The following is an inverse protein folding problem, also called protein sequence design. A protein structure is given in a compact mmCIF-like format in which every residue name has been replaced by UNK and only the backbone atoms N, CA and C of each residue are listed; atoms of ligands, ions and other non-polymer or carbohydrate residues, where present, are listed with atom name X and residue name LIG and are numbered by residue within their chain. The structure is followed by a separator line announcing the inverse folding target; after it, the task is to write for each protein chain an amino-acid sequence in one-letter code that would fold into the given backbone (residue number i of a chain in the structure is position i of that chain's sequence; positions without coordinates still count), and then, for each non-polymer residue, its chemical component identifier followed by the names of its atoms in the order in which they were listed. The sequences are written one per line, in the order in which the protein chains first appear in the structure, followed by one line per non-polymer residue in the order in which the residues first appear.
data_IF_802319194792
#
_entry.id   IF_802319194792
#
_cell.length_a   1.000
_cell.length_b   1.000
_cell.length_c   1.000
_cell.angle_alpha   90.00
_cell.angle_beta   90.00
_cell.angle_gamma   90.00
#
_symmetry.space_group_name_H-M   'P 1'
#
loop_
_entity.id
_entity.type
_entity.pdbx_description
1 polymer ?
#
# COMPACT_ATOMS: atom_id res chain seq x y z
N UNK A 1 -18.26 59.79 -66.23
CA UNK A 1 -17.49 58.72 -66.38
C UNK A 1 -17.06 57.80 -64.80
N UNK A 2 -17.68 57.23 -64.05
CA UNK A 2 -17.38 56.63 -62.61
C UNK A 2 -17.29 55.06 -63.21
N UNK A 3 -16.62 54.34 -63.02
CA UNK A 3 -16.93 52.55 -63.42
C UNK A 3 -16.43 52.51 -62.04
N UNK A 4 -17.50 51.36 -62.10
CA UNK A 4 -17.76 50.59 -60.76
C UNK A 4 -17.02 49.09 -61.05
N UNK A 5 -15.92 48.95 -59.66
CA UNK A 5 -15.66 47.69 -60.14
C UNK A 5 -16.11 46.58 -59.07
N UNK A 6 -15.99 45.31 -58.90
CA UNK A 6 -17.07 44.29 -58.50
C UNK A 6 -16.26 43.56 -57.30
N UNK A 7 -16.78 43.81 -56.08
CA UNK A 7 -16.12 43.28 -54.82
C UNK A 7 -16.47 41.86 -54.88
N UNK A 8 -15.40 40.69 -54.73
CA UNK A 8 -15.45 39.46 -54.83
C UNK A 8 -15.18 39.01 -53.23
N UNK A 9 -16.58 38.63 -52.61
CA UNK A 9 -16.62 37.56 -51.14
C UNK A 9 -15.94 35.93 -51.47
N UNK A 10 -14.87 36.06 -50.90
CA UNK A 10 -14.43 34.53 -50.86
C UNK A 10 -15.27 33.96 -49.57
N UNK A 11 -16.01 33.11 -49.60
CA UNK A 11 -16.76 32.56 -48.47
C UNK A 11 -15.10 31.50 -48.08
N UNK A 12 -15.01 31.52 -46.45
CA UNK A 12 -13.87 30.54 -46.17
C UNK A 12 -15.20 29.49 -45.48
N UNK A 13 -14.57 28.41 -45.92
CA UNK A 13 -15.54 26.98 -45.43
C UNK A 13 -14.43 26.38 -44.20
N UNK A 14 -15.11 26.54 -42.79
CA UNK A 14 -14.99 26.26 -41.65
C UNK A 14 -15.21 24.75 -40.89
N UNK A 15 -14.27 23.79 -41.17
CA UNK A 15 -14.41 22.11 -40.81
C UNK A 15 -14.60 22.76 -38.97
N UNK A 16 -15.62 22.06 -38.94
CA UNK A 16 -15.81 21.51 -37.66
C UNK A 16 -15.11 20.23 -37.03
N UNK A 17 -14.01 19.75 -36.71
CA UNK A 17 -13.46 18.90 -36.10
C UNK A 17 -14.49 18.27 -34.93
N UNK A 18 -14.95 17.22 -34.61
CA UNK A 18 -15.77 16.60 -33.96
C UNK A 18 -14.29 16.11 -33.34
N UNK A 19 -14.04 16.38 -31.45
CA UNK A 19 -13.51 15.98 -30.73
C UNK A 19 -14.20 14.59 -29.89
N UNK A 20 -13.83 13.39 -30.35
CA UNK A 20 -13.65 12.49 -29.69
C UNK A 20 -12.97 12.45 -28.44
N UNK A 21 -14.66 12.61 -27.71
CA UNK A 21 -13.82 12.41 -26.04
C UNK A 21 -13.39 10.86 -26.07
N UNK A 22 -11.95 11.30 -25.12
CA UNK A 22 -11.44 9.87 -24.64
C UNK A 22 -12.72 8.99 -24.20
N UNK A 23 -12.63 7.62 -23.95
CA UNK A 23 -13.23 6.35 -22.79
C UNK A 23 -13.41 7.28 -21.80
N UNK A 24 -14.08 7.34 -20.99
CA UNK A 24 -14.33 8.01 -19.50
C UNK A 24 -13.68 6.39 -18.40
N UNK A 25 -13.12 6.81 -17.65
CA UNK A 25 -12.24 5.89 -16.82
C UNK A 25 -13.24 5.47 -15.87
N UNK A 26 -12.31 3.73 -15.70
CA UNK A 26 -13.90 3.25 -15.05
C UNK A 26 -14.64 3.75 -13.96
N UNK A 27 -15.39 3.45 -13.58
CA UNK A 27 -16.11 4.06 -12.68
C UNK A 27 -15.29 3.46 -11.21
N UNK A 28 -15.18 4.50 -10.34
CA UNK A 28 -14.74 4.46 -9.33
C UNK A 28 -15.42 2.89 -8.50
N UNK A 29 -14.83 1.37 -8.51
CA UNK A 29 -15.54 0.84 -7.45
C UNK A 29 -14.66 0.79 -6.49
N UNK A 30 -14.90 1.05 -5.04
CA UNK A 30 -14.79 0.94 -3.59
C UNK A 30 -14.34 -0.64 -2.97
N UNK A 31 -14.75 -1.66 -3.60
CA UNK A 31 -14.87 -2.62 -3.67
C UNK A 31 -13.63 -3.60 -3.62
N UNK A 32 -12.46 -2.63 -5.10
CA UNK A 32 -11.33 -3.07 -5.47
C UNK A 32 -10.34 -2.66 -4.34
N UNK A 33 -10.51 -2.48 -2.89
CA UNK A 33 -9.93 -2.47 -2.05
C UNK A 33 -9.92 -3.49 -0.97
N UNK A 34 -11.05 -4.37 -1.16
CA UNK A 34 -11.27 -5.65 -0.19
C UNK A 34 -10.00 -6.70 -0.34
N UNK A 35 -9.44 -7.02 -1.60
CA UNK A 35 -8.88 -7.97 -1.73
C UNK A 35 -7.20 -7.65 -1.29
N UNK A 36 -7.01 -6.28 -0.90
CA UNK A 36 -6.03 -5.61 -0.03
C UNK A 36 -6.44 -5.53 1.37
N UNK A 37 -7.09 -5.04 1.64
CA UNK A 37 -7.67 -5.21 3.23
C UNK A 37 -7.29 -6.51 3.87
N UNK A 38 -7.99 -7.41 2.67
CA UNK A 38 -7.76 -9.10 3.68
C UNK A 38 -6.52 -9.76 3.82
N UNK A 39 -5.73 -8.90 3.12
CA UNK A 39 -4.16 -9.14 3.14
C UNK A 39 -3.77 -8.17 4.35
N UNK A 40 -3.72 -6.58 3.90
CA UNK A 40 -3.07 -5.66 5.18
C UNK A 40 -3.86 -5.99 6.86
N UNK A 41 -5.15 -6.38 6.84
CA UNK A 41 -5.09 -6.85 8.08
C UNK A 41 -5.18 -8.12 8.56
N UNK A 42 -4.15 -8.88 8.11
CA UNK A 42 -3.70 -10.26 8.17
C UNK A 42 -2.77 -9.88 9.73
N UNK A 43 -3.06 -11.11 10.14
CA UNK A 43 -1.46 -10.90 11.52
C UNK A 43 -0.12 -10.69 10.91
N UNK A 44 0.13 -11.24 9.89
CA UNK A 44 1.47 -10.95 9.33
C UNK A 44 1.95 -9.47 9.35
N UNK A 45 0.95 -8.66 8.36
CA UNK A 45 0.88 -7.20 8.87
C UNK A 45 0.39 -6.32 9.98
N UNK A 46 -0.78 -6.47 10.65
CA UNK A 46 -1.09 -5.79 12.02
C UNK A 46 0.05 -6.24 13.05
N UNK A 47 0.66 -7.53 13.31
CA UNK A 47 1.26 -7.68 14.41
C UNK A 47 2.76 -6.45 14.10
N UNK A 48 3.21 -6.34 13.07
CA UNK A 48 4.13 -5.13 12.58
C UNK A 48 3.97 -3.68 12.66
N UNK A 49 2.36 -3.66 12.70
CA UNK A 49 1.58 -1.90 12.55
C UNK A 49 0.86 -2.06 13.70
N UNK A 50 2.11 -1.93 14.63
CA UNK A 50 1.70 -1.63 16.21
C UNK A 50 1.78 0.15 16.54
N UNK A 51 1.62 0.06 18.05
CA UNK A 51 1.46 1.22 18.13
C UNK A 51 3.24 1.23 19.19
N UNK A 52 3.09 0.21 20.73
CA UNK A 52 4.17 0.46 21.27
C UNK A 52 5.21 -0.65 21.09
N UNK A 53 4.39 -1.75 21.24
CA UNK A 53 5.00 -3.12 21.41
C UNK A 53 4.56 -3.83 19.70
N UNK A 54 5.19 -4.91 19.38
CA UNK A 54 4.82 -5.73 18.22
C UNK A 54 3.78 -6.89 19.05
N UNK A 55 2.90 -7.53 17.84
CA UNK A 55 2.11 -8.94 18.57
C UNK A 55 3.42 -9.84 17.65
N UNK A 56 2.74 -10.94 18.43
CA UNK A 56 2.92 -12.37 18.03
C UNK A 56 2.02 -13.24 17.68
N UNK A 57 2.31 -14.39 16.81
CA UNK A 57 1.26 -15.45 16.17
C UNK A 57 0.11 -14.41 15.84
N UNK A 58 -1.54 -15.26 15.31
CA UNK A 58 -2.56 -15.14 14.94
C UNK A 58 -3.48 -14.45 16.11
N UNK A 59 -2.80 -14.89 16.64
CA UNK A 59 -3.97 -14.46 18.69
C UNK A 59 -3.28 -12.97 18.92
N UNK A 60 -2.09 -12.38 17.95
CA UNK A 60 -2.37 -11.11 18.47
C UNK A 60 -1.29 -10.62 19.80
N UNK A 61 -0.69 -12.00 20.61
CA UNK A 61 -0.19 -11.67 22.01
C UNK A 61 1.15 -10.64 21.87
N UNK A 62 0.96 -9.90 22.94
CA UNK A 62 2.40 -9.28 23.27
C UNK A 62 3.53 -10.28 22.91
N UNK A 63 4.75 -9.70 22.39
CA UNK A 63 5.63 -10.08 21.66
C UNK A 63 6.48 -10.92 23.01
N UNK A 64 7.04 -11.81 22.97
CA UNK A 64 7.73 -12.55 23.73
C UNK A 64 9.35 -12.61 23.55
N UNK A 65 9.98 -11.99 24.22
CA UNK A 65 10.33 -11.21 25.52
C UNK A 65 9.93 -9.62 25.53
N UNK A 66 9.12 -9.21 25.61
CA UNK A 66 8.11 -8.02 25.87
C UNK A 66 9.34 -6.95 25.46
N UNK A 67 9.22 -6.84 23.89
CA UNK A 67 9.96 -5.25 23.54
C UNK A 67 9.09 -4.41 23.23
N UNK A 68 9.64 -3.17 22.95
CA UNK A 68 9.33 -1.85 22.35
C UNK A 68 9.49 -1.47 21.33
N UNK A 69 8.73 -0.57 20.49
CA UNK A 69 9.10 0.10 19.22
C UNK A 69 10.13 0.80 19.10
N UNK A 70 11.01 1.71 20.53
CA UNK A 70 11.71 2.49 20.66
C UNK A 70 11.48 3.66 19.88
N UNK A 71 12.64 4.69 19.59
CA UNK A 71 12.50 6.13 18.76
C UNK A 71 12.25 5.96 17.57
N UNK A 72 12.67 4.90 16.57
CA UNK A 72 12.68 4.79 15.38
C UNK A 72 12.47 3.21 15.05
N UNK A 73 11.22 2.78 15.88
CA UNK A 73 11.35 1.34 15.27
C UNK A 73 11.95 0.18 15.60
N UNK A 74 13.12 0.09 15.83
CA UNK A 74 14.11 -0.66 16.42
C UNK A 74 14.39 -1.06 17.24
N UNK A 75 13.39 -1.05 18.43
CA UNK A 75 13.64 -1.57 19.81
C UNK A 75 14.26 -0.21 20.44
N UNK A 76 14.21 -0.76 21.96
CA UNK A 76 14.52 0.34 22.97
C UNK A 76 16.18 -0.17 22.99
N UNK A 77 16.88 1.59 23.09
CA UNK A 77 18.17 1.06 23.00
C UNK A 77 18.84 0.39 24.06
N UNK A 78 18.29 -0.49 25.09
CA UNK A 78 19.16 -1.63 25.75
C UNK A 78 18.70 -2.91 25.07
N UNK A 79 17.59 -2.99 24.79
CA UNK A 79 17.03 -3.83 23.70
C UNK A 79 16.88 -3.86 22.32
N UNK A 80 17.75 -3.38 21.24
CA UNK A 80 17.27 -3.28 19.89
C UNK A 80 16.93 -5.08 19.65
N UNK A 81 16.02 -4.67 18.35
CA UNK A 81 15.76 -6.26 17.69
C UNK A 81 16.47 -7.00 17.23
N UNK A 82 17.56 -5.86 16.85
CA UNK A 82 18.43 -6.79 15.93
C UNK A 82 19.56 -7.62 16.93
N UNK A 83 19.53 -7.81 18.38
CA UNK A 83 19.69 -9.16 19.46
C UNK A 83 19.02 -9.93 18.79
N UNK A 84 18.36 -10.27 18.41
CA UNK A 84 17.69 -11.80 17.74
C UNK A 84 17.67 -11.90 16.46
N UNK A 85 16.83 -10.91 16.10
CA UNK A 85 16.42 -10.78 14.79
C UNK A 85 17.39 -10.67 14.06
N UNK A 86 17.41 -11.56 12.79
CA UNK A 86 19.10 -11.31 11.86
C UNK A 86 18.41 -11.17 10.79
N UNK A 87 19.38 -11.53 9.88
CA UNK A 87 19.31 -11.60 8.04
C UNK A 87 17.70 -12.54 7.32
N UNK A 88 17.90 -13.41 8.59
CA UNK A 88 17.04 -14.42 7.85
C UNK A 88 16.31 -14.80 9.10
N UNK A 89 15.08 -15.72 8.84
CA UNK A 89 14.69 -16.28 10.16
C UNK A 89 15.67 -17.58 10.61
N UNK A 90 15.42 -17.50 11.74
CA UNK A 90 16.82 -18.59 12.22
C UNK A 90 16.20 -20.35 12.03
N UNK A 91 17.16 -21.55 12.14
CA UNK A 91 17.28 -22.67 11.39
C UNK A 91 15.91 -23.13 11.70
N UNK A 92 15.08 -22.80 13.03
CA UNK A 92 14.37 -23.36 13.42
C UNK A 92 12.91 -22.66 13.03
N UNK A 93 12.99 -21.59 12.63
CA UNK A 93 11.73 -20.72 12.28
C UNK A 93 11.48 -19.91 13.11
N UNK A 94 11.89 -19.67 14.55
CA UNK A 94 11.22 -19.12 15.49
C UNK A 94 11.42 -17.68 15.79
N UNK A 95 12.20 -17.64 15.55
CA UNK A 95 12.97 -16.06 15.38
C UNK A 95 12.86 -15.45 13.62
N UNK A 96 11.82 -14.59 13.42
CA UNK A 96 11.73 -14.14 12.03
C UNK A 96 13.50 -12.95 11.74
N UNK A 97 13.58 -12.73 10.67
CA UNK A 97 14.82 -12.46 10.34
C UNK A 97 14.36 -12.23 8.59
N UNK A 98 14.89 -10.28 8.81
CA UNK A 98 15.04 -9.81 7.18
C UNK A 98 16.37 -8.64 7.47
N UNK A 99 17.01 -8.87 6.90
CA UNK A 99 18.30 -7.81 6.99
C UNK A 99 17.80 -6.40 7.88
N UNK A 100 16.84 -6.12 7.44
CA UNK A 100 16.05 -4.78 7.56
C UNK A 100 15.09 -4.83 8.63
N UNK A 101 14.71 -5.87 9.57
CA UNK A 101 14.00 -5.90 10.42
C UNK A 101 13.91 -4.54 11.60
N UNK A 102 12.58 -4.08 11.66
CA UNK A 102 11.93 -3.08 11.95
C UNK A 102 10.54 -3.19 12.15
N UNK A 103 9.73 -2.09 12.95
CA UNK A 103 8.75 -1.68 12.91
C UNK A 103 8.07 -0.79 11.99
N UNK A 104 7.01 -1.07 11.12
CA UNK A 104 5.90 -0.15 10.49
C UNK A 104 6.72 1.26 10.99
N UNK A 105 6.28 2.28 10.26
CA UNK A 105 6.64 3.75 10.98
C UNK A 105 4.98 3.79 11.69
N UNK A 106 5.02 4.90 12.70
CA UNK A 106 4.09 5.19 13.00
C UNK A 106 2.96 5.58 12.53
N UNK A 107 3.17 6.33 12.03
CA UNK A 107 2.52 7.13 10.87
C UNK A 107 1.66 6.02 9.41
N UNK A 108 2.06 4.31 9.84
CA UNK A 108 1.28 3.53 8.71
C UNK A 108 0.78 2.57 9.90
N UNK A 109 0.36 3.34 11.19
CA UNK A 109 -0.31 2.31 12.65
C UNK A 109 -1.47 1.85 11.89
N UNK A 110 -1.85 0.60 11.90
CA UNK A 110 -3.18 0.21 11.21
C UNK A 110 -4.12 -1.03 11.91
N UNK A 111 -3.44 -1.01 13.44
CA UNK A 111 -3.84 -1.58 14.52
C UNK A 111 -5.51 -0.73 14.42
N UNK A 112 -6.45 -1.21 14.91
CA UNK A 112 -7.94 -0.79 15.46
C UNK A 112 -8.05 0.13 14.04
N UNK A 113 -7.77 0.06 12.96
CA UNK A 113 -8.61 0.56 11.89
C UNK A 113 -9.32 -0.10 11.22
N UNK A 114 -10.47 0.77 10.21
CA UNK A 114 -11.16 0.33 9.55
C UNK A 114 -10.56 0.26 8.09
N UNK A 115 -11.29 -0.37 7.52
CA UNK A 115 -10.60 -1.33 5.92
C UNK A 115 -10.51 0.64 5.64
N UNK A 116 -11.65 1.03 5.39
CA UNK A 116 -11.76 2.45 4.98
C UNK A 116 -10.47 3.66 5.58
N UNK A 117 -10.43 3.33 6.80
CA UNK A 117 -9.04 4.46 7.30
C UNK A 117 -7.81 3.87 6.93
N UNK A 118 -7.39 2.79 6.88
CA UNK A 118 -6.28 2.14 6.02
C UNK A 118 -6.40 2.55 4.37
N UNK A 119 -7.21 2.48 3.67
CA UNK A 119 -7.53 2.51 2.47
C UNK A 119 -6.99 3.69 2.45
N UNK A 120 -7.29 4.74 3.04
CA UNK A 120 -7.39 6.80 2.86
C UNK A 120 -5.94 6.79 3.51
N UNK A 121 -5.53 6.11 4.39
CA UNK A 121 -3.91 6.12 5.19
C UNK A 121 -2.51 5.57 4.00
N UNK A 122 -2.82 4.85 2.82
CA UNK A 122 -2.53 4.43 2.13
C UNK A 122 -1.63 4.97 1.06
N UNK A 123 -3.17 6.08 0.89
CA UNK A 123 -3.23 7.10 -0.27
C UNK A 123 -2.29 8.21 -0.02
N UNK A 124 -2.25 8.52 1.47
CA UNK A 124 -1.80 10.01 1.99
C UNK A 124 -0.11 9.90 2.28
N UNK A 125 0.97 10.26 1.53
CA UNK A 125 2.40 10.48 1.88
C UNK A 125 2.80 10.69 3.00
N UNK A 126 2.40 11.27 4.19
CA UNK A 126 2.44 11.63 5.33
C UNK A 126 2.33 10.63 6.29
N UNK A 127 1.32 9.65 5.45
CA UNK A 127 1.07 8.48 6.68
C UNK A 127 1.23 7.00 6.11
N UNK A 128 1.51 7.19 4.81
CA UNK A 128 1.93 5.58 3.82
C UNK A 128 3.41 5.56 3.79
N UNK A 129 4.69 6.45 4.60
CA UNK A 129 5.79 6.32 4.78
C UNK A 129 6.81 6.82 3.27
N UNK A 130 5.90 8.06 3.16
CA UNK A 130 6.44 9.08 1.86
C UNK A 130 5.91 9.10 0.60
N UNK A 131 4.75 7.66 0.51
CA UNK A 131 5.03 7.40 -1.18
C UNK A 131 4.02 8.10 -1.61
N UNK A 132 4.32 9.00 -3.08
CA UNK A 132 3.54 9.71 -3.59
C UNK A 132 2.85 9.89 -4.58
N UNK A 133 2.86 8.31 -5.14
CA UNK A 133 2.47 7.90 -6.12
C UNK A 133 1.53 6.02 -5.58
N UNK A 134 0.52 5.26 -6.58
CA UNK A 134 -0.71 4.28 -6.71
C UNK A 134 1.22 3.53 -6.62
N UNK A 135 1.73 3.77 -8.18
CA UNK A 135 3.47 2.54 -8.02
C UNK A 135 4.06 2.69 -7.16
N UNK A 136 4.56 3.82 -6.18
CA UNK A 136 5.33 3.94 -5.20
C UNK A 136 4.75 2.78 -3.99
N UNK A 137 3.45 2.05 -4.03
CA UNK A 137 2.67 1.62 -3.29
C UNK A 137 2.81 0.58 -3.50
N UNK A 138 2.86 0.25 -4.98
CA UNK A 138 2.70 -1.47 -5.37
C UNK A 138 4.31 -1.97 -5.31
N UNK A 139 5.34 -0.66 -5.39
CA UNK A 139 6.94 -1.36 -5.71
C UNK A 139 6.87 -1.66 -4.41
N UNK A 140 6.31 -0.98 -2.99
CA UNK A 140 6.76 -1.02 -1.79
C UNK A 140 6.02 -2.46 -1.55
N UNK A 141 5.17 -2.76 -1.43
CA UNK A 141 4.34 -3.93 -1.46
C UNK A 141 4.78 -5.50 -2.64
N UNK A 142 5.20 -5.25 -3.65
CA UNK A 142 5.95 -6.32 -4.48
C UNK A 142 7.60 -6.25 -4.04
N UNK A 143 8.20 -5.68 -3.67
CA UNK A 143 9.52 -5.99 -3.32
C UNK A 143 10.03 -5.26 -2.22
N UNK A 144 10.13 -4.94 -0.68
CA UNK A 144 10.01 -4.71 -0.09
C UNK A 144 10.41 -6.27 0.85
N UNK A 145 11.87 -6.22 0.96
CA UNK A 145 12.28 -7.71 1.70
C UNK A 145 11.06 -7.89 3.25
N UNK A 146 10.94 -7.22 4.08
CA UNK A 146 10.38 -7.05 5.06
C UNK A 146 8.84 -7.49 5.25
N UNK A 147 8.45 -6.50 3.83
CA UNK A 147 6.81 -7.11 3.40
C UNK A 147 6.93 -8.69 2.67
N UNK A 148 7.43 -8.74 2.32
CA UNK A 148 8.23 -10.19 1.35
C UNK A 148 8.24 -11.59 2.27
N UNK A 149 8.92 -11.07 3.13
CA UNK A 149 8.76 -12.10 5.00
C UNK A 149 6.87 -12.65 5.21
N UNK A 150 6.46 -11.76 5.42
CA UNK A 150 5.01 -12.33 5.03
C UNK A 150 4.54 -13.39 4.33
N UNK A 151 5.19 -13.91 3.73
CA UNK A 151 4.83 -15.04 2.22
C UNK A 151 5.48 -16.39 3.30
N UNK A 152 6.86 -16.12 3.57
CA UNK A 152 8.09 -16.52 3.61
C UNK A 152 8.16 -16.62 5.71
N UNK A 153 7.29 -17.06 6.23
CA UNK A 153 7.23 -16.45 7.90
C UNK A 153 7.83 -17.10 8.58
N UNK A 154 8.29 -18.62 8.60
CA UNK A 154 9.24 -19.42 9.00
C UNK A 154 7.79 -19.99 10.24
N UNK A 155 8.53 -21.50 10.88
CA UNK A 155 8.05 -22.24 11.61
C UNK A 155 6.21 -22.68 11.66
N UNK A 156 5.81 -22.53 10.21
CA UNK A 156 4.67 -22.99 9.81
C UNK A 156 3.63 -22.18 10.38
N UNK A 157 3.92 -20.68 10.09
CA UNK A 157 3.15 -19.74 10.66
C UNK A 157 2.28 -19.49 9.36
N UNK A 158 0.80 -19.24 9.57
CA UNK A 158 -0.13 -18.58 8.23
C UNK A 158 0.67 -17.54 7.80
N UNK A 159 0.63 -17.91 6.39
CA UNK A 159 0.50 -16.88 5.41
C UNK A 159 -0.80 -15.62 5.03
N UNK A 160 -0.65 -14.71 4.29
CA UNK A 160 -1.83 -14.03 4.03
C UNK A 160 -2.55 -14.52 3.24
N UNK A 161 -4.07 -14.31 2.97
CA UNK A 161 -5.01 -14.95 2.41
C UNK A 161 -5.03 -15.34 0.83
N UNK A 162 -4.02 -13.86 0.51
CA UNK A 162 -3.96 -13.89 -0.94
C UNK A 162 -2.05 -14.46 -1.46
N UNK A 163 -1.71 -14.67 -2.44
CA UNK A 163 -0.18 -14.62 -2.68
C UNK A 163 0.13 -13.14 -3.08
N UNK A 164 1.33 -13.32 -2.63
CA UNK A 164 2.16 -11.68 -2.95
C UNK A 164 1.68 -11.23 -4.37
N UNK A 165 1.83 -12.40 -5.62
CA UNK A 165 1.50 -11.58 -6.83
C UNK A 165 0.33 -11.14 -7.09
N UNK A 166 -0.81 -11.88 -5.89
CA UNK A 166 -2.44 -11.68 -6.52
C UNK A 166 -2.35 -9.99 -5.78
N UNK A 167 -1.81 -10.28 -4.53
CA UNK A 167 -1.93 -8.94 -3.73
C UNK A 167 -1.70 -7.88 -4.55
N UNK A 168 -0.10 -7.73 -5.71
CA UNK A 168 0.20 -6.86 -6.44
C UNK A 168 -0.95 -6.67 -7.72
N UNK A 169 -0.99 -7.73 -8.05
CA UNK A 169 -2.44 -7.36 -8.81
C UNK A 169 -3.81 -6.55 -8.31
N UNK A 170 -4.03 -6.65 -7.38
CA UNK A 170 -5.54 -6.28 -6.78
C UNK A 170 -4.87 -4.72 -6.35
N UNK A 171 -3.22 -4.53 -6.25
CA UNK A 171 -3.15 -3.11 -6.01
C UNK A 171 -3.01 -2.57 -7.86
N UNK A 172 -2.42 -3.09 -8.05
CA UNK A 172 -2.68 -2.71 -9.81
C UNK A 172 -3.81 -2.34 -10.67
N UNK A 173 -4.71 -2.87 -9.79
CA UNK A 173 -6.13 -2.68 -10.32
C UNK A 173 -7.13 -1.93 -9.52
N UNK A 174 -6.54 -1.31 -8.28
CA UNK A 174 -7.06 -0.35 -7.21
C UNK A 174 -6.23 0.84 -7.65
N UNK A 175 -5.55 0.70 -8.31
CA UNK A 175 -4.49 2.09 -8.24
C UNK A 175 -5.13 2.31 -9.98
N UNK A 176 -5.33 1.78 -10.77
CA UNK A 176 -5.61 1.98 -12.18
C UNK A 176 -7.02 2.38 -12.26
N UNK A 177 -7.75 2.00 -11.18
CA UNK A 177 -9.33 2.58 -10.89
C UNK A 177 -9.05 4.02 -9.98
N UNK A 178 -8.22 4.75 -9.88
CA UNK A 178 -7.99 5.52 -8.98
C UNK A 178 -8.41 6.07 -7.67
N UNK A 179 -7.44 4.57 -6.97
CA UNK A 179 -7.23 4.51 -5.44
C UNK A 179 -8.70 4.81 -4.92
N UNK A 180 -9.89 3.98 -5.08
CA UNK A 180 -11.66 4.68 -4.31
C UNK A 180 -11.28 3.81 -3.30
N UNK A 181 -11.29 4.24 -1.84
CA UNK A 181 -11.77 3.68 -0.55
C UNK A 181 -13.26 3.60 -0.51
N UNK A 182 -13.12 2.60 0.61
CA UNK A 182 -14.69 2.34 0.54
C UNK A 182 -15.40 3.08 1.71
N UNK A 183 -16.30 3.76 1.26
CA UNK A 183 -17.05 4.30 2.77
C UNK A 183 -17.27 3.44 4.02
N UNK A 184 -16.84 4.10 5.25
CA UNK A 184 -16.97 3.74 6.19
C UNK A 184 -18.21 2.64 6.34
N UNK A 185 -18.13 1.47 7.23
CA UNK A 185 -18.13 0.64 7.47
C UNK A 185 -18.45 -0.09 9.10
#
# INVERSE_FOLDING_TARGET
MRVLAPFVFILALASCRRSEAAPAAPAADPALFDPIASVVTHPRCLNCHQDESPRQTDAAYLHRPLVVRGKDGHGAPTQPCQTCHQATNTADGFVPGVATWQLAPLSMLWEGKTKAQICEQMKDPERNGGRRSGEEVIEHMKSDPLVLWAWNPGAGRTTPPLSNEQLVKALEAWVSAGMPCPKDG
#
